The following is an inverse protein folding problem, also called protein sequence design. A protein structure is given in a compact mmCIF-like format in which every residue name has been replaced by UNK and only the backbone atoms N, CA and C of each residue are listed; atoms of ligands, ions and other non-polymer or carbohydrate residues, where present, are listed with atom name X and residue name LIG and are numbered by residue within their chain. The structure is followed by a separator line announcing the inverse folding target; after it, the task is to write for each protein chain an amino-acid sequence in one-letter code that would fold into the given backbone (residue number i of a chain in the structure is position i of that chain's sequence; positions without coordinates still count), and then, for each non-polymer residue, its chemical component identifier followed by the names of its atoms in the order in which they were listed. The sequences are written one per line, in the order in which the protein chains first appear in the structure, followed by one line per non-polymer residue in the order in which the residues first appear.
data_IF_474838230896
#
_entry.id   IF_474838230896
#
_cell.length_a   1.000
_cell.length_b   1.000
_cell.length_c   1.000
_cell.angle_alpha   90.00
_cell.angle_beta   90.00
_cell.angle_gamma   90.00
#
_symmetry.space_group_name_H-M   'P 1'
#
loop_
_entity.id
_entity.type
_entity.pdbx_description
1 polymer ?
#
# COMPACT_ATOMS: atom_id res chain seq x y z
N UNK A 1 -38.22 -34.46 -22.12
CA UNK A 1 -36.84 -35.31 -23.01
C UNK A 1 -35.88 -34.04 -23.47
N UNK A 2 -34.46 -34.42 -22.76
CA UNK A 2 -33.61 -34.99 -23.21
C UNK A 2 -33.13 -35.03 -24.28
N UNK A 3 -31.95 -34.44 -25.12
CA UNK A 3 -30.57 -34.86 -24.31
C UNK A 3 -29.84 -33.80 -24.54
N UNK A 4 -28.39 -33.46 -24.41
CA UNK A 4 -27.24 -33.85 -24.14
C UNK A 4 -26.51 -33.63 -25.44
N UNK A 5 -25.63 -33.05 -25.90
CA UNK A 5 -24.04 -32.92 -25.39
C UNK A 5 -22.85 -31.96 -25.44
N UNK A 6 -21.89 -31.43 -24.94
CA UNK A 6 -20.29 -31.37 -25.09
C UNK A 6 -19.86 -29.52 -25.72
N UNK A 7 -19.19 -29.40 -25.14
CA UNK A 7 -17.92 -28.37 -25.12
C UNK A 7 -17.57 -27.56 -26.41
N UNK A 8 -16.46 -26.86 -26.07
CA UNK A 8 -15.21 -26.75 -25.57
C UNK A 8 -14.66 -25.23 -25.50
N UNK A 9 -13.88 -24.85 -24.37
CA UNK A 9 -12.74 -23.87 -24.33
C UNK A 9 -13.11 -21.98 -24.41
N UNK A 10 -12.58 -21.47 -23.77
CA UNK A 10 -12.10 -20.45 -23.22
C UNK A 10 -11.18 -19.48 -24.70
N UNK A 11 -11.57 -17.80 -25.02
CA UNK A 11 -10.50 -16.69 -24.80
C UNK A 11 -10.67 -15.84 -24.34
N UNK A 12 -10.42 -15.46 -23.09
CA UNK A 12 -10.08 -14.89 -22.01
C UNK A 12 -8.80 -13.74 -22.84
N UNK A 13 -9.39 -12.28 -22.45
CA UNK A 13 -8.38 -11.04 -23.29
C UNK A 13 -9.23 -10.58 -23.89
N UNK A 14 -9.53 -9.42 -23.46
CA UNK A 14 -8.55 -8.25 -23.01
C UNK A 14 -9.35 -7.40 -22.09
N UNK A 15 -8.60 -7.46 -20.73
CA UNK A 15 -8.33 -6.64 -19.65
C UNK A 15 -7.69 -5.47 -20.16
N UNK A 16 -8.26 -4.35 -20.63
CA UNK A 16 -7.32 -3.33 -20.29
C UNK A 16 -7.48 -2.90 -19.10
N UNK A 17 -6.23 -3.44 -18.20
CA UNK A 17 -5.97 -2.73 -17.38
C UNK A 17 -5.34 -1.52 -17.65
N UNK A 18 -5.86 -0.05 -17.70
CA UNK A 18 -4.78 0.68 -18.01
C UNK A 18 -4.06 0.71 -16.85
N UNK A 19 -2.51 0.51 -17.18
CA UNK A 19 -1.42 0.73 -16.24
C UNK A 19 -1.20 2.18 -16.05
N UNK A 20 -1.23 2.51 -14.70
CA UNK A 20 -1.25 3.86 -14.98
C UNK A 20 0.32 4.48 -14.78
N UNK A 21 1.02 3.12 -14.98
CA UNK A 21 2.23 3.47 -15.10
C UNK A 21 2.82 4.33 -16.24
N UNK A 22 2.56 4.04 -17.21
CA UNK A 22 2.97 4.36 -18.57
C UNK A 22 2.63 6.37 -18.47
N UNK A 23 1.72 6.89 -17.88
CA UNK A 23 1.39 8.40 -18.08
C UNK A 23 2.09 9.20 -17.05
N UNK A 24 2.44 8.69 -16.01
CA UNK A 24 2.89 9.17 -15.18
C UNK A 24 4.36 10.14 -15.74
N UNK A 25 4.86 8.66 -16.98
CA UNK A 25 7.08 9.01 -16.96
C UNK A 25 6.80 9.37 -18.04
N UNK A 26 5.95 9.90 -18.78
CA UNK A 26 5.71 10.51 -20.20
C UNK A 26 5.29 12.24 -19.89
N UNK A 27 4.26 12.39 -19.02
CA UNK A 27 4.17 13.67 -18.75
C UNK A 27 5.34 14.74 -18.32
N UNK A 28 5.82 13.70 -17.13
CA UNK A 28 7.23 14.27 -16.62
C UNK A 28 8.44 14.55 -17.65
N UNK A 29 8.41 14.71 -18.84
CA UNK A 29 9.40 15.07 -19.81
C UNK A 29 8.68 16.55 -20.25
N UNK A 30 7.61 16.80 -20.44
CA UNK A 30 6.90 17.21 -21.02
C UNK A 30 6.99 18.50 -20.10
N UNK A 31 6.16 18.91 -18.78
CA UNK A 31 6.36 19.33 -17.59
C UNK A 31 7.09 19.12 -16.60
N UNK A 32 8.26 19.64 -16.07
CA UNK A 32 9.21 19.27 -15.27
C UNK A 32 8.43 19.98 -13.69
N UNK A 33 7.62 20.91 -13.77
CA UNK A 33 6.97 21.35 -12.70
C UNK A 33 5.72 20.66 -12.48
N UNK A 34 4.88 19.99 -13.01
CA UNK A 34 4.14 18.85 -12.95
C UNK A 34 4.52 17.58 -12.28
N UNK A 35 5.70 17.52 -12.79
CA UNK A 35 6.44 15.92 -11.99
C UNK A 35 6.74 16.50 -10.90
N UNK A 36 7.59 17.66 -10.35
CA UNK A 36 8.20 18.49 -9.36
C UNK A 36 7.16 18.20 -8.04
N UNK A 37 5.60 18.79 -8.44
CA UNK A 37 4.35 18.71 -7.70
C UNK A 37 3.94 17.27 -7.87
N UNK A 38 3.70 16.75 -8.38
CA UNK A 38 3.70 15.14 -8.47
C UNK A 38 4.37 14.51 -7.55
N UNK A 39 5.37 14.48 -7.51
CA UNK A 39 6.60 14.18 -6.45
C UNK A 39 6.30 14.64 -5.01
N UNK A 40 6.30 15.89 -4.79
CA UNK A 40 6.14 16.23 -3.60
C UNK A 40 4.99 16.30 -3.16
N UNK A 41 3.94 15.93 -4.06
CA UNK A 41 2.42 15.61 -3.18
C UNK A 41 2.51 13.67 -3.12
N UNK A 42 3.55 13.35 -3.52
CA UNK A 42 3.35 11.68 -3.50
C UNK A 42 4.71 11.41 -2.08
N UNK A 43 5.34 12.46 -2.04
CA UNK A 43 6.08 12.67 -0.64
C UNK A 43 5.37 12.83 0.77
N UNK A 44 4.83 13.71 0.32
CA UNK A 44 3.39 14.29 0.98
C UNK A 44 2.44 13.02 1.56
N UNK A 45 2.05 12.57 0.36
CA UNK A 45 1.00 11.93 0.77
C UNK A 45 2.26 9.85 1.79
N UNK A 46 2.96 9.88 1.41
CA UNK A 46 4.18 9.01 1.76
C UNK A 46 4.42 9.28 3.40
N UNK A 47 4.94 10.79 3.61
CA UNK A 47 4.80 10.89 4.90
C UNK A 47 3.93 11.05 5.77
N UNK A 48 2.31 11.15 5.21
CA UNK A 48 1.10 11.04 5.72
C UNK A 48 1.13 9.31 5.81
N UNK A 49 0.86 8.49 5.26
CA UNK A 49 0.87 7.10 5.19
C UNK A 49 1.51 6.61 6.44
N UNK A 50 2.82 7.13 6.19
CA UNK A 50 3.07 6.39 7.44
C UNK A 50 3.24 7.08 8.59
N UNK A 51 3.22 7.81 8.47
CA UNK A 51 2.58 8.75 9.84
C UNK A 51 1.34 8.38 10.85
N UNK A 52 0.34 7.90 9.75
CA UNK A 52 -0.58 7.17 9.83
C UNK A 52 -0.94 5.86 10.69
N UNK A 53 -0.22 4.74 9.84
CA UNK A 53 0.32 4.08 10.51
C UNK A 53 0.55 3.69 12.04
N UNK A 54 2.18 4.98 11.95
CA UNK A 54 2.23 4.57 13.56
C UNK A 54 1.53 5.31 14.62
N UNK A 55 0.23 6.13 13.96
CA UNK A 55 -0.99 6.58 15.01
C UNK A 55 -1.76 5.64 15.07
N UNK A 56 -1.75 4.83 14.63
CA UNK A 56 -3.10 3.51 14.41
C UNK A 56 -2.48 2.44 15.69
N UNK A 57 -1.30 1.95 14.89
CA UNK A 57 -0.08 1.87 15.83
C UNK A 57 -0.30 1.97 17.78
N UNK A 58 -0.27 3.22 17.51
CA UNK A 58 -0.24 3.77 18.88
C UNK A 58 -1.68 3.80 19.35
N UNK A 59 -2.68 4.01 18.88
CA UNK A 59 -4.31 3.62 19.24
C UNK A 59 -4.33 2.34 19.32
N UNK A 60 -3.41 1.42 19.52
CA UNK A 60 -3.78 -0.03 19.93
C UNK A 60 -3.15 -0.11 21.38
N UNK A 61 -2.23 0.72 21.84
CA UNK A 61 -1.36 0.57 23.16
C UNK A 61 -2.37 0.87 24.23
N UNK A 62 -2.56 -0.46 25.57
CA UNK A 62 -3.30 -0.17 26.31
C UNK A 62 -4.32 -1.36 26.09
N UNK A 63 -4.39 -1.77 25.61
CA UNK A 63 -5.73 -2.97 24.97
C UNK A 63 -5.29 -4.21 25.68
N UNK A 64 -4.30 -4.54 26.29
CA UNK A 64 -4.03 -5.70 26.85
C UNK A 64 -3.04 -6.73 26.13
N UNK A 65 -4.45 -8.02 26.27
CA UNK A 65 -4.07 -8.90 25.24
C UNK A 65 -4.89 -8.90 23.82
N UNK A 66 -5.74 -7.84 23.89
CA UNK A 66 -6.29 -7.46 22.66
C UNK A 66 -5.21 -6.63 21.51
N UNK A 67 -3.69 -6.30 21.85
CA UNK A 67 -3.17 -5.25 21.43
C UNK A 67 -2.32 -6.21 19.85
N UNK A 68 -2.22 -7.29 20.10
CA UNK A 68 -1.74 -7.80 19.18
C UNK A 68 -2.43 -7.87 17.83
N UNK A 69 -4.21 -8.50 17.83
CA UNK A 69 -4.81 -8.28 17.32
C UNK A 69 -5.33 -7.28 16.75
N UNK A 70 -5.17 -6.10 17.19
CA UNK A 70 -5.73 -4.36 17.27
C UNK A 70 -4.35 -4.04 15.82
N UNK A 71 -3.25 -4.32 15.79
CA UNK A 71 -2.33 -3.83 15.25
C UNK A 71 -2.08 -4.98 13.80
N UNK A 72 -2.18 -6.37 14.05
CA UNK A 72 -1.25 -7.24 13.34
C UNK A 72 -2.49 -7.95 12.58
N UNK A 73 -4.05 -7.53 12.87
CA UNK A 73 -4.74 -8.22 11.81
C UNK A 73 -4.59 -7.77 10.59
N UNK A 74 -5.07 -8.59 9.75
CA UNK A 74 -4.76 -8.60 7.93
C UNK A 74 -5.79 -7.08 7.73
N UNK A 75 -6.83 -6.56 8.28
CA UNK A 75 -7.79 -5.98 8.12
C UNK A 75 -7.72 -4.35 8.78
N UNK A 76 -6.10 -4.67 10.06
CA UNK A 76 -6.34 -3.44 10.86
C UNK A 76 -6.04 -2.16 9.68
N UNK A 77 -6.71 -0.69 10.81
CA UNK A 77 -5.93 0.72 9.98
C UNK A 77 -4.36 0.55 10.12
N UNK A 78 -3.62 -0.22 11.03
CA UNK A 78 -2.19 0.18 10.63
C UNK A 78 -1.74 -0.69 9.78
N UNK A 79 -2.34 -2.12 9.55
CA UNK A 79 -1.80 -2.62 7.87
C UNK A 79 -2.40 -1.55 6.41
N UNK A 80 -3.68 -1.13 6.94
CA UNK A 80 -4.05 -0.37 5.44
C UNK A 80 -2.86 0.70 5.25
N UNK A 81 -2.51 1.43 5.95
CA UNK A 81 -1.71 2.85 5.78
C UNK A 81 -0.22 1.87 5.85
N UNK A 82 -0.33 1.12 6.65
CA UNK A 82 1.61 0.67 6.87
C UNK A 82 1.61 -0.18 5.05
N UNK A 83 0.61 -0.80 4.18
CA UNK A 83 0.79 -1.38 3.34
C UNK A 83 0.91 0.03 1.91
N UNK A 84 0.60 0.64 2.20
CA UNK A 84 0.53 2.33 1.18
C UNK A 84 2.11 2.47 2.10
N UNK A 85 2.41 2.98 2.73
CA UNK A 85 3.61 3.47 3.50
C UNK A 85 4.80 2.66 2.77
N UNK A 86 4.55 1.33 3.04
CA UNK A 86 6.04 0.56 2.26
C UNK A 86 6.54 0.56 0.66
N UNK A 87 5.03 1.23 -0.11
CA UNK A 87 5.43 1.30 -1.24
C UNK A 87 6.18 2.90 -1.69
N UNK A 88 6.33 3.75 -0.74
CA UNK A 88 7.09 5.00 -0.63
C UNK A 88 8.28 5.04 -1.12
N UNK A 89 8.69 5.95 -1.54
CA UNK A 89 10.42 6.08 -1.95
C UNK A 89 11.23 5.48 -0.76
N UNK A 90 12.45 4.78 -1.22
CA UNK A 90 13.31 4.32 -0.06
C UNK A 90 14.23 5.57 1.07
N UNK A 91 14.30 7.43 0.73
CA UNK A 91 14.49 7.98 1.51
C UNK A 91 13.44 8.62 2.15
N UNK A 92 12.00 8.71 2.10
CA UNK A 92 10.85 8.44 2.97
C UNK A 92 11.15 7.42 3.63
N UNK A 93 10.66 6.08 3.28
CA UNK A 93 11.22 5.51 4.51
C UNK A 93 11.88 4.87 5.36
N UNK A 94 13.12 5.32 5.06
CA UNK A 94 14.43 6.09 6.05
C UNK A 94 14.07 6.37 7.11
N UNK A 95 13.42 7.45 7.46
CA UNK A 95 13.04 8.08 8.01
C UNK A 95 11.99 7.78 9.17
N UNK A 96 11.76 6.35 8.83
CA UNK A 96 10.37 5.76 9.79
C UNK A 96 10.71 4.32 10.12
N UNK A 97 12.28 4.14 9.72
CA UNK A 97 12.72 2.62 9.93
C UNK A 97 12.71 2.51 11.51
N UNK A 98 13.13 3.69 11.83
CA UNK A 98 13.37 3.08 13.62
C UNK A 98 11.69 3.28 14.31
N UNK A 99 10.44 4.11 13.79
CA UNK A 99 9.53 3.94 14.15
C UNK A 99 8.64 2.50 13.91
N UNK A 100 8.71 2.38 13.08
CA UNK A 100 7.97 0.91 12.27
C UNK A 100 8.39 -0.24 12.51
N UNK A 101 10.09 -0.33 12.70
CA UNK A 101 10.59 -1.61 13.29
C UNK A 101 9.82 -2.45 14.72
N UNK A 102 9.21 -1.91 15.33
CA UNK A 102 8.44 -2.32 16.73
C UNK A 102 7.26 -2.63 16.33
N UNK A 103 6.73 -1.93 15.34
CA UNK A 103 5.25 -2.81 14.88
C UNK A 103 5.56 -4.01 14.01
N UNK A 104 6.30 -3.68 13.05
CA UNK A 104 7.13 -4.80 11.74
C UNK A 104 7.74 -6.33 12.90
N UNK A 105 8.43 -5.88 14.14
CA UNK A 105 8.46 -7.07 14.97
C UNK A 105 7.21 -7.67 15.71
N UNK A 106 6.57 -6.79 16.02
CA UNK A 106 5.11 -7.28 16.47
C UNK A 106 4.39 -8.18 15.58
N UNK A 107 3.91 -7.70 14.72
CA UNK A 107 3.67 -8.62 13.60
C UNK A 107 4.07 -9.71 12.56
N UNK A 108 5.56 -9.33 12.78
CA UNK A 108 6.50 -10.32 12.27
C UNK A 108 5.82 -10.26 10.42
N UNK A 109 6.38 -9.29 10.11
CA UNK A 109 6.13 -8.47 9.14
C UNK A 109 7.37 -7.64 8.57
N UNK A 110 8.00 -7.54 7.27
CA UNK A 110 9.60 -7.89 6.81
C UNK A 110 8.75 -6.39 5.61
N UNK A 111 9.37 -5.58 5.23
CA UNK A 111 9.97 -4.56 4.51
C UNK A 111 10.18 -5.27 3.08
#
# INVERSE_FOLDING_TARGET
MKFVILTAIAAVLSQAVANPVAEAEADAIANPEAAAEAWANNDSQCYQNCGRAMSEYNKCKGRGSGFHNCVCSSNSNFHHFYDQCVKCPSYVLRKFDRPLSIPERECRISR
#
